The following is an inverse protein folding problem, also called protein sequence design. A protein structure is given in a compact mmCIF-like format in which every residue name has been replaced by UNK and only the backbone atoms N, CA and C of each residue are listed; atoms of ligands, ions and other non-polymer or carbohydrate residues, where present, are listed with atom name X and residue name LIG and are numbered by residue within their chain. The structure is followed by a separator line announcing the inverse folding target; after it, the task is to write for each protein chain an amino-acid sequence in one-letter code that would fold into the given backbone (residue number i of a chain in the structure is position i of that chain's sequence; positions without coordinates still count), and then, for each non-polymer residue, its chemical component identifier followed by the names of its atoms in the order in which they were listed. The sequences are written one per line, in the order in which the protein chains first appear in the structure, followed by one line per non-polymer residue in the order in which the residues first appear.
data_IF_597948679845
#
_entry.id   IF_597948679845
#
_cell.length_a   1.000
_cell.length_b   1.000
_cell.length_c   1.000
_cell.angle_alpha   90.00
_cell.angle_beta   90.00
_cell.angle_gamma   90.00
#
_symmetry.space_group_name_H-M   'P 1'
#
loop_
_entity.id
_entity.type
_entity.pdbx_description
1 polymer ?
#
# COMPACT_ATOMS: atom_id res chain seq x y z
N UNK A 1 20.46 25.10 53.08
CA UNK A 1 20.23 23.88 53.09
C UNK A 1 21.76 23.29 53.21
N UNK A 2 22.19 22.45 54.34
CA UNK A 2 23.39 21.93 54.46
C UNK A 2 22.89 20.12 53.56
N UNK A 3 23.82 20.35 52.24
CA UNK A 3 23.96 19.15 51.80
C UNK A 3 24.94 17.99 52.02
N UNK A 4 24.45 16.73 52.00
CA UNK A 4 25.57 16.16 52.42
C UNK A 4 26.97 16.10 51.00
N UNK A 5 27.63 15.09 51.55
CA UNK A 5 28.61 15.17 49.76
C UNK A 5 27.76 14.08 48.99
N UNK A 6 27.28 13.39 49.24
CA UNK A 6 26.53 12.57 48.35
C UNK A 6 26.17 13.59 47.56
N UNK A 7 25.00 14.15 47.94
CA UNK A 7 23.90 15.34 47.65
C UNK A 7 24.48 16.16 46.66
N UNK A 8 25.36 16.77 47.50
CA UNK A 8 26.24 17.78 46.85
C UNK A 8 26.72 17.13 45.01
N UNK A 9 27.25 16.05 45.15
CA UNK A 9 27.93 15.56 43.94
C UNK A 9 26.99 15.20 42.90
N UNK A 10 25.83 14.40 42.95
CA UNK A 10 25.01 14.48 42.36
C UNK A 10 24.16 15.66 41.72
N UNK A 11 24.40 16.65 42.51
CA UNK A 11 24.11 18.39 41.93
C UNK A 11 24.44 18.72 41.23
N UNK A 12 25.76 18.50 41.58
CA UNK A 12 27.07 18.79 40.31
C UNK A 12 27.07 18.31 39.85
N UNK A 13 26.52 16.59 39.29
CA UNK A 13 26.39 16.05 38.23
C UNK A 13 25.36 16.67 37.43
N UNK A 14 24.22 17.21 37.94
CA UNK A 14 23.17 17.52 37.11
C UNK A 14 23.90 18.98 36.34
N UNK A 15 24.33 19.74 36.84
CA UNK A 15 24.85 20.80 36.27
C UNK A 15 25.94 20.51 35.19
N UNK A 16 26.91 19.55 35.17
CA UNK A 16 27.24 19.09 34.15
C UNK A 16 26.91 18.28 33.14
N UNK A 17 26.09 18.07 33.49
CA UNK A 17 25.01 16.93 32.96
C UNK A 17 23.84 18.13 31.35
N UNK A 18 24.12 19.31 32.20
CA UNK A 18 23.52 20.49 31.23
C UNK A 18 21.99 20.24 31.81
N UNK A 19 21.73 19.87 32.56
CA UNK A 19 19.83 20.11 33.19
C UNK A 19 20.15 21.18 33.43
N UNK A 20 19.12 21.94 33.32
CA UNK A 20 18.77 23.33 33.43
C UNK A 20 17.71 23.84 35.21
N UNK A 21 17.85 24.58 35.88
CA UNK A 21 17.44 24.26 37.10
C UNK A 21 16.45 25.34 37.45
N UNK A 22 16.24 25.11 38.12
CA UNK A 22 14.45 25.47 38.76
C UNK A 22 13.36 24.99 37.32
N UNK A 23 13.80 23.59 37.74
CA UNK A 23 12.15 23.04 36.70
C UNK A 23 11.83 21.77 37.43
N UNK A 24 11.34 20.86 36.93
CA UNK A 24 10.87 19.52 37.35
C UNK A 24 11.47 18.64 36.22
N UNK A 25 11.89 17.66 37.23
CA UNK A 25 12.88 16.30 36.19
C UNK A 25 11.90 15.41 36.46
N UNK A 26 12.15 14.43 35.17
CA UNK A 26 11.93 12.54 35.04
C UNK A 26 12.54 11.76 35.52
N UNK A 27 11.86 10.76 35.95
CA UNK A 27 12.76 9.81 36.73
C UNK A 27 13.90 9.20 35.93
N UNK A 28 14.04 9.28 34.47
CA UNK A 28 14.68 8.93 33.20
C UNK A 28 15.37 9.92 33.10
N UNK A 29 15.51 10.84 33.61
CA UNK A 29 16.62 12.10 33.62
C UNK A 29 17.81 12.19 34.34
N UNK A 30 17.03 12.06 35.43
CA UNK A 30 17.61 11.49 37.23
C UNK A 30 18.34 10.15 36.48
N UNK A 31 18.22 9.06 36.23
CA UNK A 31 18.69 8.12 36.16
C UNK A 31 19.89 8.20 35.30
N UNK A 32 19.86 8.96 34.12
CA UNK A 32 20.85 9.40 32.70
C UNK A 32 21.87 10.32 33.67
N UNK A 33 21.87 10.87 34.63
CA UNK A 33 22.46 11.86 35.23
C UNK A 33 23.11 11.07 36.47
N UNK A 34 22.34 9.70 37.00
CA UNK A 34 22.75 8.90 38.00
C UNK A 34 23.89 8.15 37.46
N UNK A 35 23.93 7.54 36.48
CA UNK A 35 25.08 6.67 35.28
C UNK A 35 26.37 7.26 35.25
N UNK A 36 26.41 8.91 35.02
CA UNK A 36 27.59 9.53 35.01
C UNK A 36 28.43 9.65 35.77
N UNK A 37 28.10 9.53 37.13
CA UNK A 37 28.64 9.40 38.49
C UNK A 37 28.74 7.89 38.69
N UNK A 38 28.23 6.72 38.55
CA UNK A 38 28.61 5.43 38.60
C UNK A 38 27.21 5.04 39.24
N UNK A 39 26.40 5.59 39.48
CA UNK A 39 25.04 4.99 40.21
C UNK A 39 24.09 4.68 39.40
N UNK A 40 23.68 2.96 39.56
CA UNK A 40 22.61 2.50 39.16
C UNK A 40 21.28 2.84 39.12
N UNK A 41 21.14 3.99 39.88
CA UNK A 41 19.51 4.75 39.78
C UNK A 41 19.86 5.90 40.46
N UNK A 42 18.86 6.73 39.60
CA UNK A 42 18.54 7.94 40.49
C UNK A 42 18.20 7.96 42.00
N UNK A 43 19.12 8.50 42.88
CA UNK A 43 19.26 8.92 44.61
C UNK A 43 17.21 8.50 45.00
N UNK A 44 17.99 7.83 46.09
CA UNK A 44 16.53 7.55 46.81
C UNK A 44 15.81 8.94 47.54
N UNK A 45 16.90 9.51 47.77
CA UNK A 45 16.50 11.02 48.66
C UNK A 45 15.37 11.60 47.40
N UNK A 46 15.61 11.70 46.10
CA UNK A 46 15.11 12.74 45.50
C UNK A 46 13.95 11.84 44.29
N UNK A 47 13.53 10.02 44.28
CA UNK A 47 12.47 9.80 44.03
C UNK A 47 11.32 8.87 45.14
N UNK A 48 12.43 8.77 46.11
CA UNK A 48 11.08 7.87 47.17
C UNK A 48 10.77 8.96 47.94
N UNK A 49 11.27 10.23 48.33
CA UNK A 49 10.44 11.45 48.98
C UNK A 49 9.15 12.06 48.50
N UNK A 50 7.97 11.47 48.80
CA UNK A 50 6.84 12.02 48.71
C UNK A 50 6.16 13.74 48.17
N UNK A 51 7.68 14.29 49.01
CA UNK A 51 7.19 16.07 49.05
C UNK A 51 7.89 16.42 47.79
N UNK A 52 8.72 15.51 47.07
CA UNK A 52 9.37 15.90 46.03
C UNK A 52 9.00 15.60 44.51
N UNK A 53 7.63 14.82 44.72
CA UNK A 53 6.93 14.64 43.61
C UNK A 53 5.78 15.01 42.81
N UNK A 54 6.12 15.28 41.99
CA UNK A 54 4.92 17.00 41.35
C UNK A 54 3.95 16.15 40.04
N UNK A 55 4.36 14.41 40.30
CA UNK A 55 3.03 13.77 39.06
C UNK A 55 3.74 12.43 39.25
N UNK A 56 3.40 11.47 38.03
CA UNK A 56 3.67 10.17 37.82
C UNK A 56 4.96 10.44 37.38
N UNK A 57 6.19 9.50 38.30
CA UNK A 57 7.62 9.90 37.25
C UNK A 57 8.39 11.43 37.45
N UNK A 58 7.68 12.32 37.98
CA UNK A 58 8.08 13.80 37.98
C UNK A 58 8.50 14.07 39.51
N UNK A 59 9.87 14.47 39.88
CA UNK A 59 10.19 15.14 40.68
C UNK A 59 11.12 16.28 40.71
N UNK A 60 10.69 17.45 41.93
CA UNK A 60 11.08 18.36 42.49
C UNK A 60 12.80 18.12 43.36
N UNK A 61 13.87 19.02 42.73
CA UNK A 61 15.02 19.20 43.18
C UNK A 61 14.84 20.43 43.89
N UNK A 62 14.69 21.04 44.50
CA UNK A 62 14.85 22.12 45.01
C UNK A 62 16.19 22.72 45.75
N UNK A 63 17.29 22.09 45.83
CA UNK A 63 18.93 22.21 45.85
C UNK A 63 18.99 22.60 44.39
N UNK A 64 18.85 22.30 43.27
CA UNK A 64 19.92 22.72 42.02
C UNK A 64 18.94 23.86 41.59
N UNK A 65 19.56 25.05 42.10
CA UNK A 65 18.83 26.28 41.98
C UNK A 65 19.89 27.30 41.06
N UNK A 66 19.10 28.37 40.18
CA UNK A 66 20.25 28.67 39.58
C UNK A 66 19.67 30.39 40.04
N UNK A 67 20.63 31.28 39.61
CA UNK A 67 20.49 32.53 40.38
C UNK A 67 19.05 33.38 39.91
N UNK A 68 18.18 33.29 39.98
CA UNK A 68 17.07 33.87 39.80
C UNK A 68 15.69 33.30 40.30
N UNK A 69 14.72 34.60 41.41
CA UNK A 69 13.66 34.58 42.01
C UNK A 69 12.47 34.20 40.85
N UNK A 70 12.64 32.83 40.87
CA UNK A 70 11.21 32.26 39.50
C UNK A 70 10.31 30.86 40.66
N UNK A 71 9.55 31.66 39.88
CA UNK A 71 8.29 30.16 40.54
C UNK A 71 8.72 29.11 39.34
N UNK A 72 8.88 27.69 39.99
CA UNK A 72 8.90 26.66 38.44
C UNK A 72 7.77 26.71 37.78
N UNK A 73 7.80 27.20 36.41
CA UNK A 73 6.91 27.03 35.54
C UNK A 73 7.09 25.61 35.29
N UNK A 74 5.79 24.73 35.22
CA UNK A 74 5.96 23.52 34.39
C UNK A 74 6.33 23.65 33.00
N UNK A 75 7.26 23.32 33.02
CA UNK A 75 7.47 22.75 31.25
C UNK A 75 6.56 22.12 30.50
N UNK A 76 6.17 22.49 29.87
CA UNK A 76 5.57 21.49 28.66
C UNK A 76 6.62 20.25 28.35
N UNK A 77 6.18 18.79 28.80
CA UNK A 77 7.04 17.91 28.45
C UNK A 77 7.01 17.57 27.17
N UNK A 78 8.02 17.85 26.80
CA UNK A 78 8.49 17.67 25.10
C UNK A 78 8.87 16.36 25.46
N UNK A 79 8.08 15.79 25.00
CA UNK A 79 8.64 14.03 24.23
C UNK A 79 9.63 13.80 24.13
N UNK A 80 10.25 13.05 24.85
CA UNK A 80 11.92 12.78 24.67
C UNK A 80 11.82 12.91 22.88
N UNK A 81 13.59 13.70 22.27
CA UNK A 81 13.81 13.26 21.15
C UNK A 81 13.87 11.95 20.27
N UNK A 82 12.64 11.15 20.44
CA UNK A 82 13.01 9.86 20.08
C UNK A 82 12.53 9.98 18.74
N UNK A 83 12.54 11.25 17.85
CA UNK A 83 12.17 11.83 16.46
C UNK A 83 13.22 11.28 15.47
N UNK A 84 14.72 10.54 15.76
CA UNK A 84 15.49 10.54 14.88
C UNK A 84 15.37 8.90 14.85
N UNK A 85 15.13 8.23 15.57
CA UNK A 85 15.37 6.55 15.11
C UNK A 85 14.17 5.65 14.55
N UNK A 86 12.54 6.24 14.59
CA UNK A 86 11.93 5.62 14.08
C UNK A 86 11.86 5.51 12.45
N UNK A 87 13.00 6.99 11.59
CA UNK A 87 12.78 6.75 10.52
C UNK A 87 13.43 5.79 10.14
N UNK A 88 14.41 5.18 10.86
CA UNK A 88 15.18 3.70 10.63
C UNK A 88 14.67 2.92 10.23
N UNK A 89 13.42 2.36 10.65
CA UNK A 89 12.98 1.30 10.58
C UNK A 89 12.19 0.75 9.33
N UNK A 90 12.12 2.00 8.27
CA UNK A 90 11.19 2.31 7.22
C UNK A 90 12.43 2.14 6.01
N UNK A 91 13.69 1.85 6.39
CA UNK A 91 14.70 1.91 5.23
C UNK A 91 15.38 3.25 5.37
N UNK A 92 15.50 4.05 6.47
CA UNK A 92 16.14 5.44 6.39
C UNK A 92 17.04 5.23 7.43
N UNK A 93 18.53 5.31 6.87
CA UNK A 93 19.65 5.60 7.36
C UNK A 93 20.27 6.95 6.57
N UNK A 94 19.95 8.27 8.16
CA UNK A 94 20.16 9.19 7.56
C UNK A 94 20.25 10.83 7.62
N UNK A 95 18.75 10.87 8.65
CA UNK A 95 18.69 12.19 7.94
C UNK A 95 17.65 12.81 6.85
N UNK A 96 17.46 12.46 6.11
CA UNK A 96 16.84 12.80 4.84
C UNK A 96 15.65 11.94 4.79
N UNK A 97 14.19 12.58 4.63
CA UNK A 97 13.21 11.42 4.43
C UNK A 97 13.08 11.35 3.04
N UNK A 98 12.92 9.72 2.99
CA UNK A 98 12.87 9.36 1.36
C UNK A 98 11.36 9.33 1.22
N UNK A 99 11.75 9.72 -0.13
CA UNK A 99 10.65 10.38 -0.34
C UNK A 99 9.49 9.04 -1.04
N UNK A 100 8.07 8.85 -1.21
CA UNK A 100 7.25 8.13 -1.68
C UNK A 100 6.56 8.09 -2.64
N UNK A 101 7.07 9.10 -3.28
CA UNK A 101 6.25 9.65 -4.44
C UNK A 101 6.66 8.54 -5.77
N UNK A 102 5.21 7.56 -6.43
CA UNK A 102 5.80 6.96 -7.20
C UNK A 102 6.04 7.34 -8.60
N UNK A 103 7.33 6.18 -8.90
CA UNK A 103 7.43 6.30 -9.97
C UNK A 103 6.67 6.81 -11.65
N UNK A 104 6.97 7.66 -12.61
CA UNK A 104 6.50 7.57 -13.45
C UNK A 104 6.39 6.44 -14.29
N UNK A 105 5.28 6.13 -14.53
CA UNK A 105 5.35 4.64 -15.64
C UNK A 105 5.63 5.56 -17.30
N UNK A 106 6.64 5.37 -18.03
CA UNK A 106 6.77 5.75 -19.24
C UNK A 106 5.47 5.22 -20.58
N UNK A 107 4.92 4.30 -20.13
CA UNK A 107 4.10 3.05 -20.85
C UNK A 107 2.64 3.36 -20.27
N UNK A 108 2.43 4.38 -19.16
CA UNK A 108 1.18 4.49 -18.68
C UNK A 108 0.48 5.24 -19.80
N UNK A 109 -1.09 4.60 -19.88
CA UNK A 109 -1.97 5.61 -20.96
C UNK A 109 -3.40 5.99 -19.89
N UNK A 110 -3.37 7.51 -19.54
CA UNK A 110 -4.75 7.59 -18.86
C UNK A 110 -6.12 7.18 -19.18
N UNK A 111 -6.67 6.97 -18.62
CA UNK A 111 -8.33 6.97 -18.99
C UNK A 111 -9.13 6.59 -17.70
N UNK A 112 -10.42 6.49 -17.89
CA UNK A 112 -11.42 6.20 -16.54
C UNK A 112 -11.53 7.41 -15.64
N UNK A 113 -11.28 7.34 -14.74
CA UNK A 113 -11.47 8.35 -13.45
C UNK A 113 -9.66 8.67 -13.16
N UNK A 114 -8.93 8.65 -13.95
CA UNK A 114 -7.62 9.29 -14.19
C UNK A 114 -7.44 10.50 -13.60
N UNK A 115 -8.23 11.77 -14.49
CA UNK A 115 -8.28 12.81 -14.36
C UNK A 115 -8.89 13.57 -13.31
N UNK A 116 -10.04 13.06 -12.82
CA UNK A 116 -10.81 13.15 -11.93
C UNK A 116 -9.83 12.84 -10.60
N UNK A 117 -9.00 11.55 -10.21
CA UNK A 117 -8.36 11.55 -9.05
C UNK A 117 -7.33 12.76 -9.42
N UNK A 118 -6.38 12.74 -10.26
CA UNK A 118 -5.21 13.49 -10.35
C UNK A 118 -5.66 14.88 -9.98
N UNK A 119 -7.02 15.17 -10.68
CA UNK A 119 -7.73 17.00 -10.28
C UNK A 119 -7.48 17.01 -8.19
N UNK A 120 -8.24 15.91 -7.80
CA UNK A 120 -8.37 15.82 -6.09
C UNK A 120 -7.67 15.95 -5.89
N UNK A 121 -6.43 15.29 -5.83
CA UNK A 121 -4.79 15.14 -5.91
C UNK A 121 -4.08 16.78 -5.51
N UNK A 122 -4.02 16.81 -6.91
CA UNK A 122 -3.51 18.11 -7.17
C UNK A 122 -4.28 19.58 -6.29
N UNK A 123 -5.59 19.33 -5.67
CA UNK A 123 -6.37 20.36 -5.08
C UNK A 123 -5.75 20.67 -3.86
N UNK A 124 -5.38 19.43 -2.96
CA UNK A 124 -4.53 19.62 -1.86
C UNK A 124 -5.28 19.35 -0.71
N UNK A 125 -6.66 19.33 -1.14
CA UNK A 125 -7.84 19.35 -0.52
C UNK A 125 -7.99 17.91 0.26
N UNK A 126 -8.15 17.98 1.56
CA UNK A 126 -9.02 16.53 2.37
C UNK A 126 -10.62 16.05 1.71
N UNK A 127 -10.08 15.16 1.07
CA UNK A 127 -11.24 14.42 0.12
C UNK A 127 -10.97 13.14 -0.18
N UNK A 128 -11.86 12.09 1.10
CA UNK A 128 -11.63 10.62 0.79
C UNK A 128 -13.04 10.22 -0.57
N UNK A 129 -11.61 9.19 -0.94
CA UNK A 129 -12.57 8.44 -2.57
C UNK A 129 -12.66 7.21 -2.34
N UNK A 130 -13.49 6.47 -2.69
CA UNK A 130 -13.42 5.18 -3.10
C UNK A 130 -13.96 4.64 -4.06
N UNK A 131 -12.87 3.67 -4.39
CA UNK A 131 -12.45 3.28 -6.21
C UNK A 131 -13.39 2.35 -6.29
N UNK A 132 -14.08 1.77 -7.41
CA UNK A 132 -14.60 0.26 -7.15
C UNK A 132 -14.51 -0.12 -8.52
N UNK A 133 -14.58 -1.66 -8.76
CA UNK A 133 -14.23 -1.93 -9.97
C UNK A 133 -14.02 -3.77 -10.58
N UNK A 134 -14.00 -4.17 -11.32
CA UNK A 134 -13.62 -5.69 -11.19
C UNK A 134 -12.17 -5.64 -10.97
N UNK A 135 -11.74 -6.85 -10.89
CA UNK A 135 -9.91 -7.13 -10.32
C UNK A 135 -9.31 -7.03 -12.06
N UNK A 136 -7.90 -6.15 -12.15
CA UNK A 136 -6.90 -6.00 -13.03
C UNK A 136 -7.54 -4.87 -14.34
N UNK A 137 -8.56 -4.12 -13.80
CA UNK A 137 -8.64 -3.02 -14.65
C UNK A 137 -7.98 -1.95 -14.26
N UNK A 138 -7.28 -1.99 -13.12
CA UNK A 138 -5.78 -0.55 -13.27
C UNK A 138 -5.61 0.44 -12.46
N UNK A 139 -7.31 0.01 -11.19
CA UNK A 139 -7.56 1.44 -10.02
C UNK A 139 -6.35 1.72 -9.08
N UNK A 140 -5.64 0.47 -8.74
CA UNK A 140 -3.84 0.76 -7.82
C UNK A 140 -3.05 1.89 -8.70
N UNK A 141 -2.95 1.24 -9.85
CA UNK A 141 -1.86 1.76 -11.04
C UNK A 141 -2.25 3.31 -11.74
N UNK A 142 -4.12 3.58 -11.49
CA UNK A 142 -4.38 4.65 -11.67
C UNK A 142 -4.24 5.91 -11.18
N UNK A 143 -4.32 5.45 -9.52
CA UNK A 143 -4.13 6.07 -8.31
C UNK A 143 -2.69 6.37 -8.15
N UNK A 144 -1.68 5.48 -7.98
CA UNK A 144 -0.53 5.28 -8.05
C UNK A 144 0.39 6.48 -8.71
N UNK A 145 -0.01 6.44 -10.43
CA UNK A 145 0.16 7.39 -11.79
C UNK A 145 0.04 8.87 -11.77
N UNK A 146 -1.32 9.01 -10.85
CA UNK A 146 -2.11 10.42 -10.10
C UNK A 146 -1.20 11.18 -9.21
N UNK A 147 -0.68 10.16 -8.01
CA UNK A 147 0.26 11.09 -7.15
C UNK A 147 1.59 10.70 -7.90
N UNK A 148 2.30 10.25 -8.60
CA UNK A 148 3.37 10.65 -9.04
C UNK A 148 3.16 11.68 -10.57
N UNK A 149 2.18 12.47 -10.97
CA UNK A 149 2.14 13.87 -11.57
C UNK A 149 1.55 14.55 -10.94
N UNK A 150 1.00 14.06 -9.72
CA UNK A 150 1.32 15.70 -9.17
C UNK A 150 2.19 15.61 -7.91
N UNK A 151 3.08 14.96 -7.95
CA UNK A 151 4.30 14.94 -7.15
C UNK A 151 4.24 14.66 -5.76
N UNK A 152 3.20 13.81 -5.25
CA UNK A 152 2.55 13.62 -3.55
C UNK A 152 3.03 12.22 -3.15
N UNK A 153 3.69 12.26 -2.23
CA UNK A 153 3.99 10.38 -1.09
C UNK A 153 2.70 9.71 -1.43
N UNK A 154 2.59 9.05 -1.82
CA UNK A 154 1.71 8.10 -1.63
C UNK A 154 2.11 6.58 -0.84
N UNK A 155 1.39 6.43 0.91
CA UNK A 155 1.49 5.51 1.40
C UNK A 155 0.92 4.74 1.43
N UNK A 156 1.08 3.21 0.67
CA UNK A 156 0.23 2.43 0.08
C UNK A 156 -0.07 1.54 1.08
N UNK A 157 -0.96 0.56 1.62
CA UNK A 157 -1.45 -0.17 2.81
C UNK A 157 -2.52 -1.53 1.68
N UNK A 158 -2.03 -2.24 1.60
CA UNK A 158 -2.99 -3.73 0.97
C UNK A 158 -3.54 -3.99 2.12
N UNK A 159 -4.69 -3.64 2.31
CA UNK A 159 -5.56 -4.65 3.49
C UNK A 159 -6.25 -6.04 3.68
N UNK A 160 -5.86 -6.54 4.46
CA UNK A 160 -6.26 -7.98 4.44
C UNK A 160 -7.04 -8.63 5.54
N UNK A 161 -8.19 -9.43 6.13
CA UNK A 161 -8.63 -9.76 6.53
C UNK A 161 -7.79 -9.54 8.30
N UNK A 162 -6.55 -9.79 8.45
CA UNK A 162 -5.52 -9.90 9.18
C UNK A 162 -5.35 -8.62 10.15
N UNK A 163 -5.34 -7.21 8.57
CA UNK A 163 -4.80 -6.23 9.10
C UNK A 163 -5.76 -5.45 10.20
N UNK A 164 -5.22 -4.79 11.55
CA UNK A 164 -5.66 -4.24 12.56
C UNK A 164 -4.83 -2.78 12.81
N UNK A 165 -5.91 -1.96 14.31
CA UNK A 165 -4.74 -1.16 14.52
C UNK A 165 -3.54 -0.70 14.49
N UNK A 166 -2.68 -2.15 14.80
CA UNK A 166 -1.36 -1.83 15.11
C UNK A 166 -0.21 -1.91 13.80
N UNK A 167 -1.31 -2.15 12.66
CA UNK A 167 -0.41 -1.95 11.32
C UNK A 167 -1.17 -1.35 10.52
N UNK A 168 -1.79 -0.17 11.34
CA UNK A 168 -2.54 0.97 10.67
C UNK A 168 -1.69 2.00 11.16
N UNK A 169 -2.30 1.99 12.47
CA UNK A 169 -1.76 3.19 13.30
C UNK A 169 -0.51 3.37 14.18
N UNK A 170 -0.08 1.99 14.15
CA UNK A 170 1.13 1.73 14.92
C UNK A 170 1.10 1.04 16.13
N UNK A 171 2.35 0.52 16.47
CA UNK A 171 2.51 -0.35 17.42
C UNK A 171 3.77 -0.48 18.54
N UNK A 172 3.57 -0.81 19.68
CA UNK A 172 5.32 -1.22 19.93
C UNK A 172 5.99 -2.50 19.13
N UNK A 173 7.29 -2.04 19.16
CA UNK A 173 8.20 -3.05 18.53
C UNK A 173 9.33 -2.74 19.27
N UNK A 174 10.12 -4.25 19.35
CA UNK A 174 11.43 -4.17 19.83
C UNK A 174 12.47 -3.78 18.90
N UNK A 175 13.15 -2.59 19.25
CA UNK A 175 14.54 -1.87 18.53
C UNK A 175 15.58 -2.08 19.24
N UNK A 176 16.73 -2.73 18.41
CA UNK A 176 18.15 -2.77 19.18
C UNK A 176 18.02 -2.98 20.75
N UNK A 177 16.73 -3.55 21.37
CA UNK A 177 16.90 -4.33 22.69
C UNK A 177 16.17 -3.58 23.59
N UNK A 178 15.37 -2.40 22.68
CA UNK A 178 14.40 -1.48 23.73
C UNK A 178 13.17 -1.55 22.80
N UNK A 179 11.86 -1.11 23.65
CA UNK A 179 10.78 -0.93 23.15
C UNK A 179 10.20 0.37 22.86
N UNK A 180 9.91 0.35 21.58
CA UNK A 180 9.84 1.89 21.04
C UNK A 180 8.08 1.60 19.94
N UNK A 181 7.68 2.86 20.22
CA UNK A 181 6.67 3.18 19.66
C UNK A 181 6.59 3.06 18.31
N UNK A 182 6.12 2.44 17.33
CA UNK A 182 6.71 3.17 15.66
C UNK A 182 5.08 3.23 15.10
N UNK A 183 5.26 4.05 14.53
CA UNK A 183 4.19 5.09 14.01
C UNK A 183 3.81 3.96 12.69
N UNK A 184 2.41 3.41 12.03
CA UNK A 184 1.71 2.70 11.23
C UNK A 184 1.67 4.08 9.34
N UNK A 185 1.87 3.20 8.94
CA UNK A 185 1.45 4.16 7.56
C UNK A 185 0.26 5.13 7.84
N UNK A 186 -0.74 5.08 8.12
CA UNK A 186 -1.65 6.23 8.48
C UNK A 186 -1.17 7.23 8.59
N UNK A 187 -0.65 7.37 10.33
CA UNK A 187 0.42 8.34 11.01
C UNK A 187 1.22 8.84 10.05
N UNK A 188 2.33 8.25 9.24
CA UNK A 188 3.15 8.57 8.81
C UNK A 188 2.18 9.66 7.34
N UNK A 189 1.29 8.75 6.93
CA UNK A 189 0.74 9.50 5.65
C UNK A 189 -0.19 11.18 6.11
N UNK A 190 -1.27 10.72 7.52
CA UNK A 190 -1.70 11.89 8.39
C UNK A 190 -0.05 13.22 8.38
N UNK A 191 0.80 12.84 9.30
CA UNK A 191 1.94 14.14 9.54
C UNK A 191 2.53 14.10 8.54
N UNK A 192 2.43 13.57 7.17
CA UNK A 192 3.34 14.33 6.28
C UNK A 192 2.32 14.91 5.15
N UNK A 193 1.08 14.96 5.03
CA UNK A 193 0.19 15.67 4.57
C UNK A 193 0.38 14.67 3.16
N UNK A 194 0.44 13.53 3.13
CA UNK A 194 0.75 12.37 1.82
C UNK A 194 -0.55 11.71 1.12
N UNK A 195 -0.88 10.77 0.43
CA UNK A 195 -2.22 10.40 -0.21
C UNK A 195 -2.14 8.85 0.89
N UNK A 196 -3.32 8.73 1.50
CA UNK A 196 -3.16 7.10 2.16
C UNK A 196 -3.94 6.67 0.88
N UNK A 197 -3.30 5.44 0.20
CA UNK A 197 -3.79 4.43 -0.69
C UNK A 197 -4.64 3.07 0.54
N UNK A 198 -5.52 3.09 0.56
CA UNK A 198 -6.09 1.59 1.44
C UNK A 198 -6.40 0.61 0.06
N UNK A 199 -5.71 -0.21 -0.60
CA UNK A 199 -5.65 -1.26 -1.91
C UNK A 199 -6.79 -2.43 -0.87
N UNK A 200 -7.25 -3.10 -1.63
CA UNK A 200 -8.68 -3.71 -1.34
C UNK A 200 -8.79 -3.54 0.08
N UNK A 201 -9.47 -2.54 0.36
CA UNK A 201 -10.55 -2.20 1.41
C UNK A 201 -11.51 -3.04 1.94
N UNK A 202 -12.12 -3.37 0.64
CA UNK A 202 -13.24 -5.05 1.06
C UNK A 202 -12.89 -6.28 1.80
N UNK A 203 -11.93 -6.32 1.78
CA UNK A 203 -11.00 -7.45 2.35
C UNK A 203 -11.07 -7.02 3.66
N UNK A 204 -10.81 -6.05 4.32
CA UNK A 204 -10.65 -5.85 5.75
C UNK A 204 -11.87 -6.36 7.04
N UNK A 205 -11.40 -6.27 7.68
CA UNK A 205 -12.04 -7.21 8.89
C UNK A 205 -12.48 -5.59 9.93
N UNK A 206 -13.50 -5.83 10.61
CA UNK A 206 -13.69 -4.95 11.47
C UNK A 206 -13.18 -4.52 12.14
N UNK A 207 -11.60 -4.38 12.72
CA UNK A 207 -10.93 -3.66 12.90
C UNK A 207 -10.42 -3.01 11.96
N UNK A 208 -10.68 -2.31 10.94
CA UNK A 208 -10.00 -0.91 10.21
C UNK A 208 -11.41 0.08 10.36
N UNK A 209 -12.56 -0.15 11.70
CA UNK A 209 -13.19 0.87 11.89
C UNK A 209 -12.28 1.87 12.86
N UNK A 210 -10.96 1.55 13.20
CA UNK A 210 -9.93 2.62 13.61
C UNK A 210 -9.99 3.62 12.84
N UNK A 211 -9.83 3.29 11.42
CA UNK A 211 -9.96 4.37 10.49
C UNK A 211 -10.90 5.44 10.20
N UNK A 212 -12.31 5.60 10.98
CA UNK A 212 -13.30 6.02 10.96
C UNK A 212 -13.09 7.66 11.00
N UNK A 213 -12.60 8.25 12.28
CA UNK A 213 -11.73 9.66 12.47
C UNK A 213 -10.81 9.89 11.31
N UNK A 214 -9.70 9.13 10.75
CA UNK A 214 -8.77 9.46 9.65
C UNK A 214 -9.98 9.96 8.04
N UNK A 215 -10.99 9.06 8.08
CA UNK A 215 -11.90 9.17 6.98
C UNK A 215 -12.60 10.68 6.67
N UNK A 216 -12.70 10.96 8.50
CA UNK A 216 -13.42 12.19 8.76
C UNK A 216 -12.45 13.46 8.22
N UNK A 217 -11.06 13.31 8.15
CA UNK A 217 -10.26 14.36 8.05
C UNK A 217 -10.09 14.51 9.27
N UNK A 218 -10.34 13.88 10.58
CA UNK A 218 -10.33 14.29 12.49
C UNK A 218 -8.84 13.74 12.37
N UNK A 219 -8.58 14.03 13.64
CA UNK A 219 -7.54 13.39 14.43
C UNK A 219 -7.32 12.24 14.92
N UNK A 220 -6.22 11.28 15.11
CA UNK A 220 -6.45 10.27 15.78
C UNK A 220 -5.48 10.26 17.14
N UNK A 221 -6.49 9.85 17.92
CA UNK A 221 -5.84 9.37 19.55
C UNK A 221 -5.35 8.44 19.93
N UNK A 222 -3.72 9.08 19.62
CA UNK A 222 -3.09 6.84 19.53
C UNK A 222 -3.28 6.80 21.02
N UNK A 223 -3.83 5.86 21.51
CA UNK A 223 -4.02 5.02 23.33
C UNK A 223 -3.44 5.04 23.60
N UNK A 224 -2.06 4.36 22.83
CA UNK A 224 -0.85 3.56 23.65
C UNK A 224 0.36 4.59 24.17
N UNK A 225 0.53 5.73 23.53
CA UNK A 225 1.49 6.51 23.86
C UNK A 225 0.29 7.94 24.44
N UNK A 226 -1.11 8.05 24.30
CA UNK A 226 -1.55 9.16 25.01
C UNK A 226 -1.41 10.11 23.94
N UNK A 227 -0.59 9.94 22.29
CA UNK A 227 -0.34 11.73 21.54
C UNK A 227 -1.53 11.52 20.57
N UNK A 228 -1.85 12.35 20.29
CA UNK A 228 -3.18 13.00 19.24
C UNK A 228 -2.35 13.59 18.02
N UNK A 229 -2.59 12.82 16.84
CA UNK A 229 -2.25 12.80 15.72
C UNK A 229 -3.24 14.08 14.80
N UNK A 230 -2.40 15.17 14.03
CA UNK A 230 -3.61 15.67 13.63
C UNK A 230 -2.84 15.67 12.34
N UNK A 231 -4.37 15.38 11.25
CA UNK A 231 -3.37 15.67 9.91
C UNK A 231 -3.19 17.06 9.14
N UNK A 232 -1.45 16.54 8.69
CA UNK A 232 -0.98 18.10 7.65
C UNK A 232 -2.06 18.20 6.58
N UNK A 233 -1.98 19.60 6.16
CA UNK A 233 -2.39 20.17 4.90
C UNK A 233 -2.00 19.34 3.65
N UNK A 234 -2.88 19.10 3.17
CA UNK A 234 -2.56 18.26 1.66
C UNK A 234 -3.06 16.69 1.81
N UNK A 235 -3.16 16.20 3.56
CA UNK A 235 -3.54 14.48 3.78
C UNK A 235 -4.73 14.28 2.76
N UNK A 236 -4.91 13.29 2.11
CA UNK A 236 -6.23 12.75 1.65
C UNK A 236 -6.19 11.02 1.52
N UNK A 237 -7.27 10.71 1.56
CA UNK A 237 -7.16 8.73 1.33
C UNK A 237 -7.92 9.06 0.20
N UNK A 238 -7.21 7.39 -0.52
CA UNK A 238 -7.95 7.11 -1.45
C UNK A 238 -8.01 5.31 -0.91
N UNK A 239 -9.03 4.95 -1.54
CA UNK A 239 -9.29 3.50 -0.94
C UNK A 239 -9.73 2.67 -2.20
N UNK A 240 -9.70 1.15 -2.51
CA UNK A 240 -9.47 0.39 -3.93
C UNK A 240 -10.24 -0.60 -3.32
N UNK A 241 -11.44 -1.32 -4.03
CA UNK A 241 -12.22 -2.14 -4.23
C UNK A 241 -12.31 -2.93 -5.15
N UNK A 242 -12.57 -4.51 -5.04
CA UNK A 242 -13.38 -4.98 -6.01
C UNK A 242 -14.47 -5.14 -5.82
N UNK A 243 -15.12 -5.23 -4.67
CA UNK A 243 -16.83 -5.14 -4.34
C UNK A 243 -17.46 -3.16 -4.23
N UNK A 244 -18.89 -3.12 -4.69
CA UNK A 244 -19.21 -1.82 -3.87
C UNK A 244 -19.49 -2.09 -2.47
N UNK A 245 -18.79 -2.59 -1.79
CA UNK A 245 -18.69 -2.55 -0.09
C UNK A 245 -19.67 -3.54 0.43
N UNK A 246 -21.01 -4.42 -0.83
CA UNK A 246 -21.81 -5.19 -0.15
C UNK A 246 -21.53 -6.98 -0.39
N UNK A 247 -19.88 -7.13 -0.36
CA UNK A 247 -18.97 -8.36 -0.58
C UNK A 247 -19.67 -9.36 -1.60
N UNK A 248 -19.07 -10.26 -1.25
CA UNK A 248 -18.71 -11.60 -2.38
C UNK A 248 -20.55 -11.87 -2.33
N UNK A 249 -21.79 -11.42 -3.35
CA UNK A 249 -22.50 -11.52 -3.62
C UNK A 249 -22.52 -13.12 -4.52
N UNK A 250 -21.52 -13.19 -5.39
CA UNK A 250 -21.44 -14.20 -6.81
C UNK A 250 -20.67 -14.82 -6.18
N UNK A 251 -20.02 -15.25 -5.44
CA UNK A 251 -18.86 -16.42 -5.30
C UNK A 251 -17.37 -15.91 -5.88
N UNK A 252 -17.44 -14.74 -6.20
CA UNK A 252 -16.48 -14.47 -7.04
C UNK A 252 -15.64 -13.80 -6.25
N UNK A 253 -15.22 -12.78 -5.57
CA UNK A 253 -14.26 -12.57 -4.42
C UNK A 253 -14.22 -12.99 -3.36
N UNK A 254 -14.05 -14.22 -2.95
CA UNK A 254 -13.96 -14.63 -1.87
C UNK A 254 -12.85 -14.03 -1.01
N UNK A 255 -13.29 -14.04 0.33
CA UNK A 255 -12.87 -13.41 1.07
C UNK A 255 -12.99 -11.69 1.40
N UNK A 256 -13.88 -11.24 0.55
CA UNK A 256 -14.51 -10.13 0.82
C UNK A 256 -15.23 -9.91 1.41
N UNK A 257 -15.51 -8.70 2.31
CA UNK A 257 -16.60 -8.50 4.09
C UNK A 257 -17.66 -7.49 3.07
N UNK A 258 -18.93 -8.09 3.66
CA UNK A 258 -19.86 -6.45 3.88
C UNK A 258 -19.23 -5.77 4.36
N UNK A 259 -18.80 -4.34 3.88
CA UNK A 259 -18.95 -3.09 4.71
C UNK A 259 -19.49 -2.42 5.63
N UNK A 260 -19.28 -1.77 6.50
CA UNK A 260 -20.52 -1.16 7.31
C UNK A 260 -20.74 0.35 6.56
N UNK A 261 -21.85 0.16 6.43
CA UNK A 261 -22.80 1.46 5.04
C UNK A 261 -22.18 3.22 5.93
N UNK A 262 -22.15 3.10 7.34
CA UNK A 262 -21.82 4.14 7.72
C UNK A 262 -19.89 4.95 7.92
N UNK A 263 -19.45 3.68 7.46
CA UNK A 263 -17.98 3.93 6.95
C UNK A 263 -17.94 3.68 5.70
N UNK A 264 -18.76 3.47 5.03
CA UNK A 264 -18.87 3.78 3.13
C UNK A 264 -19.43 5.40 3.03
N UNK A 265 -20.43 5.53 3.78
CA UNK A 265 -20.56 6.86 3.89
C UNK A 265 -19.42 8.24 4.20
N UNK A 266 -18.60 7.91 4.85
CA UNK A 266 -17.55 8.84 5.35
C UNK A 266 -16.91 9.10 3.69
N UNK A 267 -16.84 8.25 3.30
CA UNK A 267 -15.89 8.54 1.71
C UNK A 267 -16.93 9.71 0.88
N UNK A 268 -16.49 10.86 0.85
CA UNK A 268 -16.74 12.05 -0.41
C UNK A 268 -17.32 11.72 -1.75
N UNK A 269 -16.80 10.58 -2.68
CA UNK A 269 -17.10 10.13 -3.77
C UNK A 269 -16.72 9.23 -3.83
N UNK A 270 -17.27 8.35 -4.55
CA UNK A 270 -17.45 6.72 -4.93
C UNK A 270 -17.34 6.54 -6.71
N UNK A 271 -16.22 5.98 -6.82
CA UNK A 271 -16.27 5.95 -8.51
C UNK A 271 -15.78 4.53 -8.42
N UNK A 272 -16.98 4.66 -9.97
CA UNK A 272 -16.69 2.90 -10.23
C UNK A 272 -15.78 2.94 -11.36
N UNK A 273 -14.76 2.12 -11.40
CA UNK A 273 -13.72 2.18 -12.83
C UNK A 273 -14.08 0.74 -13.75
N UNK A 274 -14.73 1.17 -14.51
CA UNK A 274 -15.34 0.00 -15.42
C UNK A 274 -13.35 -0.28 -16.61
N UNK A 275 -13.68 -1.21 -16.88
CA UNK A 275 -12.36 -1.64 -18.38
C UNK A 275 -12.38 -0.90 -19.10
N UNK A 276 -11.05 -0.40 -19.50
CA UNK A 276 -11.11 0.62 -20.56
C UNK A 276 -11.70 0.42 -21.92
N UNK A 277 -12.30 1.25 -22.89
CA UNK A 277 -12.63 0.77 -23.98
C UNK A 277 -11.49 0.10 -24.97
N UNK A 278 -12.02 -0.75 -25.88
CA UNK A 278 -11.17 -1.54 -26.84
C UNK A 278 -9.97 -0.25 -27.14
N UNK A 279 -9.84 0.50 -27.80
CA UNK A 279 -9.60 1.98 -28.92
C UNK A 279 -8.09 2.11 -27.31
N UNK A 280 -8.71 2.37 -26.29
CA UNK A 280 -7.70 2.86 -25.22
C UNK A 280 -6.99 1.18 -24.41
N UNK A 281 -7.65 0.23 -24.98
CA UNK A 281 -7.29 -0.47 -24.11
C UNK A 281 -6.14 -1.53 -25.04
N UNK A 282 -5.65 -1.37 -26.49
CA UNK A 282 -5.45 -1.51 -27.62
C UNK A 282 -3.76 -0.44 -27.55
N UNK A 283 -4.23 0.68 -27.14
CA UNK A 283 -2.73 1.71 -26.95
C UNK A 283 -2.23 1.01 -25.81
N UNK A 284 -2.89 0.84 -24.72
CA UNK A 284 -2.06 0.62 -23.50
C UNK A 284 -1.20 -1.03 -23.88
N UNK A 285 -2.00 -1.62 -24.39
CA UNK A 285 -0.73 -3.28 -24.92
C UNK A 285 0.47 -2.88 -25.89
N UNK A 286 -0.28 -1.72 -27.02
CA UNK A 286 0.68 -1.49 -27.75
C UNK A 286 2.20 -0.83 -26.83
N UNK A 287 2.03 0.30 -26.19
CA UNK A 287 2.63 0.94 -25.25
C UNK A 287 3.37 -0.08 -24.10
N UNK A 288 2.84 -1.31 -24.12
CA UNK A 288 3.60 -2.76 -23.24
C UNK A 288 4.67 -2.73 -23.65
N UNK A 289 3.88 -3.32 -25.48
CA UNK A 289 4.75 -4.04 -26.61
C UNK A 289 6.12 -3.42 -26.99
N UNK A 290 5.89 -2.30 -26.76
CA UNK A 290 6.63 -1.18 -27.24
C UNK A 290 8.05 -1.14 -26.67
N UNK A 291 7.15 -1.14 -24.83
CA UNK A 291 8.33 -1.24 -24.11
C UNK A 291 9.47 -2.72 -23.68
N UNK A 292 8.73 -3.68 -24.21
CA UNK A 292 9.09 -5.00 -23.57
C UNK A 292 10.32 -5.04 -25.56
N UNK A 293 9.47 -4.54 -26.57
CA UNK A 293 10.64 -4.21 -27.37
C UNK A 293 10.21 -4.93 -29.20
N UNK A 294 8.90 -5.83 -28.94
CA UNK A 294 8.32 -6.91 -30.02
C UNK A 294 7.14 -6.05 -30.12
N UNK A 295 6.65 -5.29 -30.74
CA UNK A 295 5.22 -4.71 -31.19
C UNK A 295 4.91 -5.53 -32.60
N UNK A 296 3.75 -6.01 -32.18
CA UNK A 296 2.26 -6.61 -32.80
C UNK A 296 1.19 -5.45 -32.74
N UNK A 297 1.01 -4.91 -33.35
CA UNK A 297 -0.59 -4.53 -33.68
C UNK A 297 -2.09 -4.64 -33.72
N UNK A 298 -1.63 -5.79 -34.55
CA UNK A 298 -2.66 -6.50 -34.75
C UNK A 298 -3.14 -7.65 -34.22
N UNK A 299 -1.79 -8.02 -33.64
CA UNK A 299 -1.89 -9.11 -32.30
C UNK A 299 -2.85 -8.70 -30.94
N UNK A 300 -2.27 -6.77 -31.15
CA UNK A 300 -2.90 -6.12 -29.90
C UNK A 300 -4.49 -6.19 -29.96
N UNK A 301 -4.66 -5.91 -31.39
CA UNK A 301 -6.30 -5.65 -31.75
C UNK A 301 -7.14 -6.86 -31.64
N UNK A 302 -6.68 -7.94 -31.93
CA UNK A 302 -7.24 -9.60 -31.62
C UNK A 302 -7.31 -9.40 -30.27
N UNK A 303 -6.52 -9.28 -29.29
CA UNK A 303 -6.54 -9.87 -27.47
C UNK A 303 -7.18 -9.27 -27.06
N UNK A 304 -8.07 -7.80 -27.35
CA UNK A 304 -8.26 -6.80 -26.96
C UNK A 304 -10.06 -6.83 -27.44
N UNK A 305 -9.94 -7.43 -28.36
CA UNK A 305 -11.57 -7.86 -29.37
C UNK A 305 -11.92 -9.32 -28.79
N UNK A 306 -10.90 -10.04 -27.92
CA UNK A 306 -11.29 -11.10 -27.40
C UNK A 306 -11.84 -10.89 -26.04
N UNK A 307 -11.28 -10.13 -25.09
CA UNK A 307 -11.43 -9.67 -23.92
C UNK A 307 -12.36 -8.75 -23.74
N UNK A 308 -12.82 -8.06 -25.00
CA UNK A 308 -14.44 -7.01 -24.84
C UNK A 308 -15.38 -8.33 -25.14
N UNK A 309 -15.36 -9.02 -25.57
CA UNK A 309 -16.42 -10.69 -26.10
C UNK A 309 -16.52 -11.53 -24.35
N UNK A 310 -15.30 -11.74 -24.13
CA UNK A 310 -15.62 -12.22 -22.99
C UNK A 310 -15.78 -11.72 -21.92
N UNK A 311 -15.67 -10.08 -22.06
CA UNK A 311 -16.14 -9.40 -20.76
C UNK A 311 -17.46 -9.09 -20.82
N UNK A 312 -18.07 -9.36 -22.36
CA UNK A 312 -19.76 -9.45 -22.20
C UNK A 312 -20.48 -10.28 -21.86
N UNK A 313 -19.78 -11.86 -22.22
CA UNK A 313 -20.43 -12.38 -22.10
C UNK A 313 -20.18 -13.10 -20.56
N UNK A 314 -19.67 -12.64 -19.42
CA UNK A 314 -19.28 -12.79 -18.55
C UNK A 314 -20.50 -11.57 -17.63
N UNK A 315 -20.76 -10.52 -18.05
CA UNK A 315 -21.75 -9.53 -17.64
C UNK A 315 -23.02 -10.27 -18.44
N UNK A 316 -23.01 -11.05 -18.97
CA UNK A 316 -24.61 -11.62 -19.14
C UNK A 316 -25.06 -13.13 -18.61
N UNK A 317 -23.83 -13.27 -17.84
CA UNK A 317 -23.65 -14.53 -17.02
C UNK A 317 -23.39 -14.92 -17.81
N UNK A 318 -23.14 -16.05 -18.87
CA UNK A 318 -22.37 -16.76 -19.80
C UNK A 318 -21.47 -17.82 -19.39
N UNK A 319 -20.67 -16.89 -18.83
CA UNK A 319 -19.11 -17.29 -18.31
C UNK A 319 -19.13 -16.73 -17.07
N UNK A 320 -17.98 -17.45 -16.01
CA UNK A 320 -17.97 -17.19 -14.93
C UNK A 320 -16.36 -16.47 -14.71
N UNK A 321 -15.70 -16.42 -15.58
CA UNK A 321 -14.20 -16.45 -16.02
C UNK A 321 -14.34 -14.96 -16.86
N UNK A 322 -12.67 -14.47 -16.42
CA UNK A 322 -12.95 -12.75 -17.40
C UNK A 322 -11.29 -12.92 -17.49
N UNK A 323 -11.23 -12.16 -18.75
CA UNK A 323 -10.04 -12.09 -19.32
C UNK A 323 -9.49 -10.34 -19.19
N UNK A 324 -9.18 -10.05 -18.03
CA UNK A 324 -8.82 -8.94 -17.29
C UNK A 324 -7.62 -7.99 -18.40
N UNK A 325 -7.52 -6.92 -18.57
CA UNK A 325 -6.39 -6.04 -19.13
C UNK A 325 -5.09 -6.11 -18.30
N UNK A 326 -4.74 -6.76 -16.76
CA UNK A 326 -3.48 -7.36 -16.37
C UNK A 326 -2.97 -9.06 -17.01
N UNK A 327 -4.08 -9.42 -17.70
CA UNK A 327 -3.90 -10.73 -18.13
C UNK A 327 -3.32 -10.53 -19.71
N UNK A 328 -3.61 -9.18 -20.54
CA UNK A 328 -3.61 -9.04 -21.27
C UNK A 328 -1.95 -8.34 -21.92
N UNK A 329 -1.87 -7.36 -20.67
CA UNK A 329 -0.54 -7.10 -20.39
C UNK A 329 0.92 -7.93 -20.31
N UNK A 330 0.53 -9.45 -19.33
CA UNK A 330 0.91 -11.12 -19.52
C UNK A 330 1.31 -11.35 -20.80
N UNK A 331 0.08 -11.46 -21.81
CA UNK A 331 0.21 -12.30 -22.97
C UNK A 331 1.12 -11.26 -23.55
N UNK A 332 1.26 -9.90 -23.93
CA UNK A 332 2.12 -9.22 -24.03
C UNK A 332 3.68 -9.22 -23.60
N UNK A 333 3.87 -9.18 -22.63
CA UNK A 333 4.96 -10.19 -21.84
C UNK A 333 5.51 -11.13 -22.24
N UNK A 334 4.71 -12.42 -22.39
CA UNK A 334 5.08 -13.42 -23.41
C UNK A 334 5.52 -13.76 -24.36
N UNK A 335 4.75 -12.79 -24.84
CA UNK A 335 4.81 -12.56 -27.11
C UNK A 335 6.00 -12.14 -26.93
N UNK A 336 6.36 -11.21 -26.09
CA UNK A 336 8.17 -10.64 -26.36
C UNK A 336 9.52 -11.58 -25.68
N UNK A 337 8.70 -12.86 -25.43
CA UNK A 337 9.77 -13.54 -24.83
C UNK A 337 9.60 -14.97 -25.65
N UNK A 338 8.86 -15.19 -25.99
CA UNK A 338 7.90 -16.44 -26.65
C UNK A 338 8.31 -16.44 -28.14
N UNK A 339 7.85 -14.60 -28.81
CA UNK A 339 7.68 -14.67 -30.49
C UNK A 339 6.80 -15.49 -30.63
N UNK A 340 5.70 -16.23 -30.08
CA UNK A 340 4.94 -17.16 -30.35
C UNK A 340 3.35 -16.80 -30.07
N UNK A 341 2.11 -16.06 -30.77
CA UNK A 341 0.85 -15.91 -29.90
C UNK A 341 0.33 -16.97 -29.12
N UNK A 342 0.11 -18.18 -30.15
CA UNK A 342 -0.33 -19.53 -29.54
C UNK A 342 0.23 -19.65 -28.22
N UNK A 343 1.26 -20.14 -28.01
CA UNK A 343 2.12 -20.33 -26.73
C UNK A 343 1.65 -19.05 -25.57
N UNK A 344 1.75 -17.90 -26.33
CA UNK A 344 1.67 -16.66 -25.10
C UNK A 344 -0.34 -16.76 -24.40
N UNK A 345 -0.87 -17.04 -24.99
CA UNK A 345 -2.19 -16.95 -24.48
C UNK A 345 -2.56 -18.27 -23.99
N UNK A 346 -1.68 -19.65 -24.45
CA UNK A 346 -1.87 -20.61 -23.63
C UNK A 346 -1.38 -20.66 -21.85
N UNK A 347 -0.10 -19.92 -21.93
CA UNK A 347 0.82 -19.60 -20.99
C UNK A 347 -0.66 -19.03 -20.14
N UNK A 348 -1.46 -18.24 -20.47
CA UNK A 348 -2.06 -17.00 -20.05
C UNK A 348 -3.42 -17.60 -19.36
N UNK A 349 -3.72 -18.68 -20.03
CA UNK A 349 -4.80 -19.98 -19.78
C UNK A 349 -4.70 -21.00 -18.79
N UNK A 350 -3.60 -21.04 -18.74
CA UNK A 350 -3.13 -22.23 -18.02
C UNK A 350 -3.54 -22.01 -16.78
N UNK A 351 -4.13 -21.29 -15.99
CA UNK A 351 -4.67 -21.51 -14.78
C UNK A 351 -6.10 -21.61 -14.60
N UNK A 352 -6.99 -21.83 -16.06
CA UNK A 352 -8.39 -21.76 -15.51
C UNK A 352 -8.67 -23.57 -15.76
N UNK A 353 -9.71 -23.18 -15.23
CA UNK A 353 -9.93 -25.05 -15.75
C UNK A 353 -9.76 -25.51 -16.97
N UNK A 354 -9.94 -26.86 -17.60
CA UNK A 354 -9.46 -27.24 -18.97
C UNK A 354 -10.96 -26.79 -19.76
N UNK A 355 -12.17 -26.99 -19.31
CA UNK A 355 -13.22 -26.48 -19.75
C UNK A 355 -13.78 -24.62 -20.54
N UNK A 356 -13.21 -23.73 -19.73
CA UNK A 356 -12.70 -22.49 -19.19
C UNK A 356 -11.77 -21.96 -20.60
N UNK A 357 -10.35 -22.78 -20.22
CA UNK A 357 -9.13 -22.74 -20.91
C UNK A 357 -9.53 -23.33 -22.83
N UNK A 358 -10.35 -24.34 -22.78
CA UNK A 358 -10.45 -24.72 -24.10
C UNK A 358 -11.76 -23.76 -24.25
N UNK A 359 -12.47 -23.13 -24.19
CA UNK A 359 -13.94 -22.25 -24.44
C UNK A 359 -13.38 -20.86 -24.71
N UNK A 360 -12.37 -20.55 -23.89
CA UNK A 360 -11.53 -19.25 -23.83
C UNK A 360 -10.64 -18.91 -25.31
N UNK A 361 -10.09 -20.52 -25.85
CA UNK A 361 -8.91 -20.62 -26.73
C UNK A 361 -9.76 -20.81 -27.98
N UNK A 362 -10.93 -21.62 -27.93
CA UNK A 362 -11.64 -21.41 -29.43
C UNK A 362 -12.38 -19.88 -30.04
N UNK A 363 -12.07 -19.36 -29.08
CA UNK A 363 -13.29 -18.00 -28.70
C UNK A 363 -11.92 -17.26 -29.38
N UNK A 364 -10.76 -17.48 -29.06
CA UNK A 364 -9.43 -16.72 -29.33
C UNK A 364 -9.20 -16.93 -30.74
N UNK A 365 -9.17 -17.98 -31.11
CA UNK A 365 -9.02 -18.86 -32.76
C UNK A 365 -10.31 -17.82 -33.83
N UNK A 366 -11.31 -17.72 -33.33
CA UNK A 366 -12.66 -17.26 -34.26
C UNK A 366 -12.19 -15.60 -34.12
N UNK A 367 -11.47 -14.83 -33.55
CA UNK A 367 -10.97 -13.59 -33.47
C UNK A 367 -9.56 -13.40 -34.08
N UNK A 368 -8.97 -14.14 -33.75
CA UNK A 368 -7.24 -14.35 -34.86
C UNK A 368 -7.36 -14.69 -36.44
N UNK A 369 -7.30 -14.49 -37.06
CA UNK A 369 -7.38 -14.92 -38.66
C UNK A 369 -5.99 -16.19 -38.60
N UNK A 370 -4.90 -15.34 -37.85
CA UNK A 370 -3.95 -16.02 -38.39
C UNK A 370 -3.67 -17.46 -37.61
N UNK A 371 -3.23 -17.36 -37.18
CA UNK A 371 -3.53 -18.59 -35.69
C UNK A 371 -4.51 -19.46 -36.51
N UNK A 372 -5.49 -19.23 -37.48
CA UNK A 372 -6.97 -19.97 -37.42
C UNK A 372 -6.09 -20.54 -39.03
N UNK A 373 -5.31 -19.80 -39.67
CA UNK A 373 -4.34 -20.40 -41.22
C UNK A 373 -3.53 -21.33 -40.92
N UNK A 374 -2.88 -21.05 -39.78
CA UNK A 374 -1.80 -21.90 -39.44
C UNK A 374 -1.99 -23.21 -38.88
N UNK A 375 -2.97 -23.52 -38.08
CA UNK A 375 -3.83 -24.18 -37.61
C UNK A 375 -4.04 -25.41 -38.89
N UNK A 376 -5.07 -25.08 -39.97
CA UNK A 376 -5.40 -25.71 -41.09
C UNK A 376 -3.86 -25.49 -41.79
N UNK A 377 -3.13 -25.28 -41.94
CA UNK A 377 -1.86 -25.64 -43.02
C UNK A 377 -0.87 -26.97 -41.97
N UNK A 378 -1.21 -26.82 -40.34
CA UNK A 378 -0.51 -27.78 -39.91
C UNK A 378 -1.46 -29.69 -40.27
N UNK A 379 -2.90 -29.42 -40.02
CA UNK A 379 -3.90 -30.39 -40.25
C UNK A 379 -3.39 -30.69 -41.65
N UNK A 380 -3.46 -29.89 -42.72
CA UNK A 380 -3.08 -30.35 -44.44
C UNK A 380 -1.75 -31.27 -44.34
N UNK A 381 -0.67 -30.49 -43.10
CA UNK A 381 0.18 -31.41 -43.65
C UNK A 381 0.37 -32.59 -42.95
N UNK A 382 -0.02 -32.88 -41.98
CA UNK A 382 0.01 -34.02 -41.21
C UNK A 382 -1.58 -35.41 -42.24
N UNK A 383 -2.39 -34.25 -42.95
CA UNK A 383 -2.82 -35.18 -43.95
C UNK A 383 -2.44 -35.46 -44.89
N UNK A 384 -1.52 -34.75 -45.43
CA UNK A 384 -0.65 -35.07 -46.52
C UNK A 384 0.71 -36.25 -46.12
N UNK A 385 1.17 -35.96 -45.06
CA UNK A 385 2.13 -37.19 -44.47
C UNK A 385 1.17 -38.28 -44.17
N UNK A 386 0.35 -38.49 -44.05
CA UNK A 386 -0.77 -39.48 -43.80
C UNK A 386 -0.84 -40.53 -45.26
N UNK A 387 -1.16 -39.39 -45.73
CA UNK A 387 -1.78 -39.87 -47.13
C UNK A 387 -0.35 -40.56 -48.10
N UNK A 388 1.14 -40.16 -48.09
CA UNK A 388 1.53 -40.62 -48.41
C UNK A 388 2.97 -41.69 -47.48
N UNK A 389 2.37 -41.92 -46.23
CA UNK A 389 2.59 -42.80 -45.78
C UNK A 389 1.73 -44.93 -45.99
N UNK A 390 0.49 -44.19 -46.63
CA UNK A 390 -0.56 -45.07 -47.42
C UNK A 390 -0.23 -45.64 -48.42
N UNK A 391 0.20 -44.76 -49.43
CA UNK A 391 0.90 -44.85 -50.90
C UNK A 391 2.03 -45.88 -50.38
N UNK A 392 2.86 -45.97 -49.58
CA UNK A 392 4.31 -46.56 -49.91
C UNK A 392 3.59 -47.68 -49.12
N UNK A 393 3.17 -48.16 -48.26
CA UNK A 393 2.22 -49.53 -47.90
C UNK A 393 1.69 -50.44 -48.72
N UNK A 394 1.26 -49.96 -49.99
CA UNK A 394 0.30 -50.93 -50.97
C UNK A 394 1.01 -51.33 -52.09
N UNK A 395 2.75 -50.38 -52.14
CA UNK A 395 3.00 -50.92 -53.27
C UNK A 395 4.58 -51.91 -52.80
N UNK A 396 4.32 -52.22 -51.61
CA UNK A 396 5.27 -53.55 -51.05
C UNK A 396 4.36 -55.24 -50.64
N UNK A 397 3.09 -55.13 -50.97
CA UNK A 397 2.44 -56.16 -51.26
C UNK A 397 2.17 -57.08 -52.25
N UNK A 398 2.67 -56.28 -53.59
CA UNK A 398 2.69 -56.76 -54.79
C UNK A 398 4.01 -56.80 -55.84
N UNK A 399 5.04 -57.21 -55.14
CA UNK A 399 6.46 -57.84 -55.60
C UNK A 399 6.64 -59.08 -55.40
#
# INVERSE_FOLDING_TARGET
VNLSKKQQNFIDAMSNFGLKPNRYYSRSELNMVAETIGMKYAPAWIVQDSSRRQGRGVFDVPEFQGDSNGTPTAAPVAAPAVKQEVSAIMGLTGGERMSLVPNTMSDYVPWGHYKNIATILASGQFAPVFVTGLSGNGKTTMIEQACAKSKRDCYRVNITQETDEDDLIGGFRLLKGETAFVYGPVVEAMKCGGVLLLDEIDLGSSKIMCLQPVLEGKGVFIKKTGEWITPAKGFTVVATANTKGKGDTDGRFVGTNVMNEAFLDRFDWTMEQEYATRKTETKILIKKMEKFGNVDRDFADYLTRWAEITRKAYSEGAIDEIITTRRLENICKAFSIFEDRSTSVDLALARFDADTQQAFRNLYEKVDDTIRAEVNEEIVDVTRSHADKSSVSDTALNA
#
